data_IF_049493894192
#
_entry.id   IF_049493894192
#
_cell.length_a   1.000
_cell.length_b   1.000
_cell.length_c   1.000
_cell.angle_alpha   90.00
_cell.angle_beta   90.00
_cell.angle_gamma   90.00
#
_symmetry.space_group_name_H-M   'P 1'
#
loop_
_entity.id
_entity.type
_entity.pdbx_description
1 polymer ?
#
# COMPACT_ATOMS: atom_id res chain seq x y z
N UNK A 1 -2.54 1.86 -19.77
CA UNK A 1 -4.02 2.14 -20.00
C UNK A 1 -4.94 1.39 -19.17
N UNK A 2 -5.04 0.16 -19.12
CA UNK A 2 -5.87 -1.08 -18.59
C UNK A 2 -5.99 -0.84 -17.32
N UNK A 3 -4.93 -0.89 -16.67
CA UNK A 3 -4.82 -0.44 -15.04
C UNK A 3 -5.11 0.50 -14.63
N UNK A 4 -5.37 1.90 -15.02
CA UNK A 4 -6.44 3.36 -14.57
C UNK A 4 -7.57 3.12 -15.17
N UNK A 5 -8.06 2.49 -15.80
CA UNK A 5 -9.52 2.28 -16.31
C UNK A 5 -10.11 1.19 -15.37
N UNK A 6 -9.36 0.12 -15.14
CA UNK A 6 -9.85 -0.70 -13.87
C UNK A 6 -9.87 -0.34 -12.71
N UNK A 7 -8.98 0.44 -12.14
CA UNK A 7 -8.75 0.84 -10.80
C UNK A 7 -10.01 2.22 -10.70
N UNK A 8 -10.19 3.20 -12.14
CA UNK A 8 -10.92 4.11 -12.16
C UNK A 8 -10.08 5.26 -11.67
N UNK A 9 -9.12 5.37 -11.35
CA UNK A 9 -7.93 6.52 -11.12
C UNK A 9 -7.04 6.80 -11.97
N UNK A 10 -6.83 7.94 -11.81
CA UNK A 10 -5.85 8.45 -12.90
C UNK A 10 -4.66 9.57 -11.91
N UNK A 11 -3.30 9.01 -11.73
CA UNK A 11 -2.35 9.95 -11.30
C UNK A 11 -1.31 10.36 -11.71
N UNK A 12 -1.39 10.18 -13.25
CA UNK A 12 -0.51 10.69 -14.13
C UNK A 12 -0.98 10.70 -15.70
N UNK A 13 -0.54 11.89 -16.23
CA UNK A 13 -1.03 12.14 -17.63
C UNK A 13 -0.08 12.36 -18.57
N UNK A 14 0.07 11.61 -19.77
CA UNK A 14 0.83 12.08 -21.00
C UNK A 14 0.29 12.01 -22.37
N UNK A 15 0.16 12.86 -23.00
CA UNK A 15 -0.26 13.36 -24.44
C UNK A 15 -1.52 12.92 -24.82
N UNK A 16 -2.78 13.43 -24.07
CA UNK A 16 -4.25 12.77 -23.59
C UNK A 16 -4.59 11.22 -23.09
N UNK A 17 -3.51 10.68 -22.71
CA UNK A 17 -3.38 9.17 -22.11
C UNK A 17 -3.23 9.39 -20.41
N UNK A 18 -4.55 8.87 -19.82
CA UNK A 18 -4.21 8.52 -18.14
C UNK A 18 -3.56 7.32 -17.93
N UNK A 19 -2.54 7.27 -16.82
CA UNK A 19 -1.92 5.99 -16.40
C UNK A 19 -2.11 6.07 -15.19
N UNK A 20 -2.08 4.93 -14.23
CA UNK A 20 -2.07 4.98 -12.88
C UNK A 20 -0.51 4.03 -12.12
N UNK A 21 0.24 4.91 -11.42
CA UNK A 21 1.74 4.66 -11.50
C UNK A 21 1.53 4.80 -9.84
N UNK A 22 0.81 4.71 -8.78
CA UNK A 22 0.62 3.63 -7.54
C UNK A 22 1.26 2.59 -7.21
N UNK A 23 0.65 1.92 -8.39
CA UNK A 23 0.14 0.57 -7.92
C UNK A 23 1.45 -0.49 -8.05
N UNK A 24 2.43 0.66 -9.12
CA UNK A 24 4.00 -0.23 -9.52
C UNK A 24 4.61 0.66 -8.84
N UNK A 25 4.50 2.02 -8.20
CA UNK A 25 5.02 2.48 -6.85
C UNK A 25 5.48 1.19 -5.44
N UNK A 26 4.02 0.92 -5.20
CA UNK A 26 3.72 -0.08 -4.33
C UNK A 26 4.26 -1.89 -4.77
N UNK A 27 4.22 -2.03 -6.15
CA UNK A 27 4.24 -3.76 -6.47
C UNK A 27 6.27 -2.96 -6.01
N UNK A 28 6.81 -2.06 -6.74
CA UNK A 28 8.34 -2.00 -6.76
C UNK A 28 9.24 -1.75 -5.39
N UNK A 29 8.01 -1.68 -4.68
CA UNK A 29 8.44 -0.93 -3.05
C UNK A 29 8.20 -2.63 -2.23
N UNK A 30 7.65 -3.76 -2.48
CA UNK A 30 7.88 -5.07 -1.99
C UNK A 30 7.52 -5.95 -2.56
N UNK A 31 8.04 -6.30 -3.77
CA UNK A 31 8.10 -7.62 -4.46
C UNK A 31 9.62 -8.28 -4.16
N UNK A 32 10.28 -7.78 -3.21
CA UNK A 32 11.39 -8.75 -2.50
C UNK A 32 10.89 -9.15 -1.14
N UNK A 33 9.80 -9.00 -0.60
CA UNK A 33 9.72 -9.57 0.70
C UNK A 33 8.82 -10.47 0.65
N UNK A 34 8.89 -11.33 1.35
CA UNK A 34 8.22 -12.61 1.68
C UNK A 34 6.64 -12.31 1.98
N UNK A 35 5.90 -12.23 0.93
CA UNK A 35 4.06 -12.07 1.06
C UNK A 35 3.43 -13.43 1.20
N UNK A 36 3.81 -14.46 1.17
CA UNK A 36 3.33 -15.95 1.38
C UNK A 36 2.02 -16.39 2.52
N UNK A 37 2.10 -14.74 3.50
CA UNK A 37 1.19 -14.95 4.59
C UNK A 37 0.11 -14.84 4.45
N UNK A 38 -1.28 -14.40 5.98
CA UNK A 38 -1.91 -13.84 5.47
C UNK A 38 -1.81 -12.34 5.94
N UNK A 39 -2.62 -11.06 4.85
CA UNK A 39 -1.97 -9.85 5.09
C UNK A 39 -3.61 -9.04 5.34
N UNK A 40 -3.64 -8.37 6.04
CA UNK A 40 -4.29 -7.69 6.48
C UNK A 40 -3.96 -5.96 5.69
N UNK A 41 -5.23 -5.41 4.96
CA UNK A 41 -5.20 -4.12 4.15
C UNK A 41 -6.16 -3.06 5.01
N UNK A 42 -5.66 -2.10 5.58
CA UNK A 42 -6.52 -1.22 6.25
C UNK A 42 -6.69 0.08 5.24
N UNK A 43 -8.01 0.67 4.84
CA UNK A 43 -8.67 1.16 4.18
C UNK A 43 -9.02 0.83 2.83
N UNK A 44 -10.05 1.65 2.35
CA UNK A 44 -10.68 1.89 0.93
C UNK A 44 -10.83 2.91 -0.29
N UNK A 45 -9.64 3.43 0.65
CA UNK A 45 -9.40 4.49 -0.43
C UNK A 45 -8.57 4.61 -1.78
N UNK A 46 -7.91 5.22 -2.68
CA UNK A 46 -7.30 5.64 -3.66
C UNK A 46 -6.11 4.23 -3.65
N UNK A 47 -5.21 4.79 -2.11
CA UNK A 47 -4.26 4.16 -2.25
C UNK A 47 -4.25 2.68 -2.52
N UNK A 48 -5.33 2.18 -1.16
CA UNK A 48 -6.23 0.90 -1.47
C UNK A 48 -6.29 0.16 -2.34
N UNK A 49 -6.99 0.65 -3.17
CA UNK A 49 -7.31 0.20 -4.83
C UNK A 49 -6.15 -0.15 -5.41
N UNK A 50 -4.84 1.14 -5.08
CA UNK A 50 -3.45 0.50 -6.11
C UNK A 50 -3.10 -0.59 -5.24
N UNK A 51 -2.98 -0.49 -4.09
CA UNK A 51 -1.82 -1.69 -3.45
C UNK A 51 -2.89 -3.31 -3.61
N UNK A 52 -4.45 -2.97 -3.69
CA UNK A 52 -4.53 -4.67 -3.63
C UNK A 52 -4.64 -4.86 -5.20
N UNK A 53 -4.44 -3.85 -5.90
CA UNK A 53 -4.17 -4.35 -7.65
C UNK A 53 -2.46 -4.86 -7.41
N UNK A 54 -1.60 -3.94 -6.92
CA UNK A 54 -0.25 -4.39 -6.61
C UNK A 54 -0.05 -5.96 -6.44
N UNK A 55 -0.66 -6.51 -4.89
CA UNK A 55 -0.84 -7.63 -4.31
C UNK A 55 -1.70 -9.00 -5.64
N UNK A 56 -2.40 -8.10 -6.22
CA UNK A 56 -2.95 -9.10 -7.39
C UNK A 56 -1.89 -9.77 -8.38
N UNK A 57 -1.14 -8.46 -8.78
CA UNK A 57 0.02 -8.71 -9.91
C UNK A 57 1.20 -9.80 -8.98
N UNK A 58 1.10 -9.08 -7.52
CA UNK A 58 2.16 -10.32 -6.93
C UNK A 58 2.03 -11.44 -6.97
N UNK A 59 0.34 -12.13 -6.82
CA UNK A 59 -0.67 -13.54 -6.59
C UNK A 59 -0.82 -14.06 -5.09
N UNK A 60 -0.48 -12.53 -4.24
CA UNK A 60 -1.73 -13.11 -3.25
C UNK A 60 -2.68 -13.25 -2.74
N UNK A 61 -3.21 -14.41 -2.29
CA UNK A 61 -4.08 -14.95 -2.29
C UNK A 61 -5.19 -14.62 -1.06
N UNK A 62 -4.28 -14.58 0.13
CA UNK A 62 -4.92 -14.33 1.42
C UNK A 62 -4.88 -12.79 1.82
N UNK A 63 -5.99 -12.38 1.48
CA UNK A 63 -5.82 -10.57 1.95
C UNK A 63 -7.68 -10.71 2.39
N UNK A 64 -7.46 -9.69 3.63
CA UNK A 64 -8.53 -9.41 4.16
C UNK A 64 -8.58 -7.56 4.32
N UNK A 65 -9.80 -7.31 3.63
CA UNK A 65 -9.68 -6.03 3.73
C UNK A 65 -10.50 -5.14 4.67
N UNK A 66 -9.94 -3.92 5.72
CA UNK A 66 -10.93 -3.31 6.72
C UNK A 66 -10.64 -2.52 6.51
N UNK A 67 -12.25 -1.76 6.46
CA UNK A 67 -12.16 -0.23 6.24
C UNK A 67 -13.24 0.81 7.77
N UNK A 68 -12.74 1.49 8.08
CA UNK A 68 -13.94 1.84 8.97
C UNK A 68 -15.05 2.62 8.28
N UNK A 69 -15.71 2.66 7.45
CA UNK A 69 -17.26 2.29 6.89
C UNK A 69 -16.95 1.33 5.69
N UNK A 70 -17.71 -0.07 6.19
CA UNK A 70 -17.79 -1.52 5.78
C UNK A 70 -18.21 -1.19 4.34
N UNK A 71 -19.23 -0.66 4.09
CA UNK A 71 -19.82 -0.64 2.86
C UNK A 71 -18.45 -0.45 1.65
N UNK A 72 -17.78 0.64 2.08
CA UNK A 72 -16.37 1.23 1.06
C UNK A 72 -15.53 -0.48 0.98
N UNK A 73 -15.45 -0.96 1.87
CA UNK A 73 -14.33 -1.87 1.94
C UNK A 73 -15.34 -3.27 1.06
N UNK A 74 -16.30 -3.00 0.83
CA UNK A 74 -17.65 -4.48 0.10
C UNK A 74 -17.53 -3.63 -1.36
N UNK A 75 -17.63 -2.48 -1.54
CA UNK A 75 -17.47 -1.36 -2.91
C UNK A 75 -16.10 -2.19 -3.53
N UNK A 76 -15.33 -1.77 -2.99
CA UNK A 76 -13.34 -2.03 -3.11
C UNK A 76 -13.79 -3.54 -3.22
N UNK A 77 -13.88 -4.31 -2.45
CA UNK A 77 -13.64 -6.11 -2.82
C UNK A 77 -14.80 -6.19 -4.40
N UNK A 78 -15.76 -5.66 -4.31
CA UNK A 78 -16.53 -6.39 -5.82
C UNK A 78 -15.47 -5.81 -6.75
N UNK A 79 -14.92 -4.82 -6.74
CA UNK A 79 -13.90 -4.43 -8.17
C UNK A 79 -12.64 -5.32 -8.48
N UNK A 80 -12.45 -6.17 -7.57
CA UNK A 80 -11.27 -7.02 -7.50
C UNK A 80 -12.37 -8.74 -7.69
N UNK A 81 -13.49 -9.17 -6.95
CA UNK A 81 -14.06 -10.37 -7.34
C UNK A 81 -14.11 -11.37 -8.53
N UNK A 82 -13.09 -10.61 -9.28
CA UNK A 82 -12.89 -11.77 -10.90
C UNK A 82 -11.44 -11.81 -11.08
N UNK A 83 -10.74 -10.72 -9.93
CA UNK A 83 -8.99 -11.05 -9.95
C UNK A 83 -8.61 -11.38 -8.90
N UNK A 84 -9.07 -11.26 -7.56
CA UNK A 84 -8.51 -11.76 -6.58
C UNK A 84 -9.34 -12.27 -5.43
N UNK A 85 -9.30 -13.22 -4.65
CA UNK A 85 -10.21 -13.18 -3.32
C UNK A 85 -10.01 -12.19 -2.30
N UNK A 86 -10.53 -11.40 -2.14
CA UNK A 86 -10.35 -10.58 -0.68
C UNK A 86 -11.47 -11.13 0.36
N UNK A 87 -11.14 -11.20 1.67
CA UNK A 87 -12.05 -11.31 2.56
C UNK A 87 -12.36 -9.92 3.48
N UNK A 88 -13.59 -9.29 3.82
CA UNK A 88 -13.66 -8.07 4.01
C UNK A 88 -14.62 -8.30 5.34
N UNK A 89 -13.84 -7.83 6.25
CA UNK A 89 -14.08 -7.87 8.07
C UNK A 89 -14.61 -6.46 8.31
N UNK A 90 -15.20 -6.41 9.38
CA UNK A 90 -15.87 -4.75 10.07
C UNK A 90 -14.71 -4.84 11.24
N UNK A 91 -14.36 -3.20 10.91
CA UNK A 91 -13.06 -2.37 11.95
C UNK A 91 -13.17 -2.76 13.31
N UNK A 92 -14.51 -3.06 13.83
CA UNK A 92 -14.41 -3.75 15.44
C UNK A 92 -13.48 -4.63 15.18
N UNK A 93 -12.75 -5.53 14.53
CA UNK A 93 -12.38 -7.31 14.87
C UNK A 93 -10.82 -6.46 14.38
N UNK A 94 -10.24 -5.92 14.32
CA UNK A 94 -9.03 -5.34 13.70
C UNK A 94 -8.11 -5.70 14.73
N UNK A 95 -8.45 -5.79 15.85
CA UNK A 95 -7.00 -6.05 17.09
C UNK A 95 -7.32 -7.45 17.22
N UNK A 96 -8.63 -8.47 17.13
CA UNK A 96 -8.38 -9.63 16.96
C UNK A 96 -7.71 -10.31 15.89
N UNK A 97 -8.27 -9.79 14.42
CA UNK A 97 -7.38 -10.30 13.20
C UNK A 97 -6.09 -10.44 13.17
N UNK A 98 -5.41 -8.90 13.91
CA UNK A 98 -3.95 -9.03 12.93
C UNK A 98 -3.06 -9.77 14.43
N UNK A 99 -3.85 -10.19 14.82
CA UNK A 99 -2.66 -11.44 16.17
C UNK A 99 -2.38 -12.69 15.13
N UNK A 100 -3.28 -13.00 14.21
CA UNK A 100 -3.31 -14.34 13.43
C UNK A 100 -2.42 -13.80 12.05
N UNK A 101 -2.49 -12.95 11.72
CA UNK A 101 -2.10 -12.18 10.45
C UNK A 101 -0.12 -12.23 10.23
N UNK A 102 0.63 -12.24 9.08
CA UNK A 102 1.83 -11.95 8.96
C UNK A 102 2.23 -10.87 8.53
N UNK A 103 1.62 -10.21 7.89
CA UNK A 103 1.39 -8.67 7.40
C UNK A 103 0.39 -7.73 7.42
N UNK A 104 0.85 -6.38 7.69
CA UNK A 104 -0.38 -5.43 8.13
C UNK A 104 0.75 -3.98 6.69
N UNK A 105 -0.96 -3.48 6.54
CA UNK A 105 -1.16 -2.95 5.39
C UNK A 105 -1.57 -1.77 5.67
N UNK A 106 -1.35 -0.29 6.17
CA UNK A 106 -2.00 0.78 6.72
C UNK A 106 -2.12 1.58 5.00
N UNK A 107 -3.21 1.93 4.95
CA UNK A 107 -3.29 2.48 3.09
C UNK A 107 -4.24 4.25 3.58
N UNK A 108 -4.10 4.19 4.99
CA UNK A 108 -5.07 5.49 5.49
C UNK A 108 -3.90 6.55 5.59
N UNK A 109 -4.56 7.90 5.39
CA UNK A 109 -3.53 8.86 6.24
C UNK A 109 -3.51 8.75 8.18
N UNK A 110 -3.78 8.04 8.58
CA UNK A 110 -3.73 7.79 10.08
C UNK A 110 -1.76 7.36 10.19
N UNK A 111 -1.64 8.34 11.35
CA UNK A 111 0.13 8.53 11.49
C UNK A 111 0.81 10.01 10.79
N UNK A 112 0.13 10.27 9.93
CA UNK A 112 0.36 11.23 9.34
C UNK A 112 0.35 12.98 9.56
N UNK A 113 -0.69 12.92 11.02
CA UNK A 113 0.02 13.73 11.88
C UNK A 113 0.08 13.22 13.53
N UNK A 114 1.05 12.53 13.55
CA UNK A 114 1.12 11.56 14.64
C UNK A 114 0.08 10.92 15.26
N UNK A 115 -0.84 10.50 14.52
CA UNK A 115 -1.90 9.91 15.37
C UNK A 115 -1.32 8.44 15.17
N UNK A 116 -2.03 7.92 16.43
CA UNK A 116 -1.82 6.35 16.79
C UNK A 116 -3.34 5.62 15.88
N UNK A 117 -2.82 4.53 15.20
CA UNK A 117 -3.78 3.42 15.09
C UNK A 117 -4.44 3.00 16.48
N UNK A 118 -5.24 2.68 16.59
CA UNK A 118 -5.71 1.72 17.64
C UNK A 118 -5.69 0.55 17.31
N UNK A 119 -4.35 0.00 17.47
CA UNK A 119 -3.72 -1.60 17.26
C UNK A 119 -3.25 -2.21 17.83
N UNK A 120 -2.91 -3.26 18.88
CA UNK A 120 -1.78 -3.78 19.59
C UNK A 120 -1.13 -4.73 18.29
N UNK A 121 0.13 -4.73 18.26
CA UNK A 121 1.05 -5.28 17.49
C UNK A 121 1.18 -6.75 18.30
N UNK A 122 1.05 -7.55 17.41
CA UNK A 122 1.40 -8.69 17.83
C UNK A 122 2.47 -9.45 17.30
N UNK A 123 3.30 -10.26 17.71
CA UNK A 123 4.39 -11.46 17.31
C UNK A 123 4.58 -11.91 16.18
N UNK A 124 3.34 -12.12 16.00
CA UNK A 124 3.48 -13.06 14.71
C UNK A 124 3.45 -12.29 13.44
N UNK A 125 3.12 -10.59 13.56
CA UNK A 125 3.59 -9.78 12.49
C UNK A 125 4.98 -9.87 11.89
N UNK A 126 5.24 -10.05 10.63
CA UNK A 126 6.44 -10.09 10.25
C UNK A 126 6.96 -8.44 9.41
N UNK A 127 5.99 -8.01 8.85
CA UNK A 127 5.60 -7.21 7.72
C UNK A 127 4.92 -5.59 8.43
N UNK A 128 5.17 -4.74 8.33
CA UNK A 128 4.25 -3.67 8.31
C UNK A 128 4.51 -3.09 7.26
N UNK A 129 3.66 -2.76 6.49
CA UNK A 129 3.70 -1.82 5.40
C UNK A 129 2.87 -0.07 5.45
N UNK A 130 3.75 0.97 5.59
CA UNK A 130 2.53 2.04 5.72
C UNK A 130 3.06 2.93 4.40
N UNK A 131 1.85 3.36 4.00
CA UNK A 131 1.64 4.25 2.75
C UNK A 131 2.46 5.79 2.92
N UNK A 132 1.97 6.02 4.44
CA UNK A 132 2.56 7.37 5.24
C UNK A 132 4.44 7.24 5.24
N UNK A 133 5.12 8.35 4.21
CA UNK A 133 6.31 8.12 4.40
C UNK A 133 7.12 8.17 4.80
N UNK A 134 6.79 9.35 6.62
CA UNK A 134 7.64 9.72 7.38
C UNK A 134 7.47 8.33 8.71
N UNK A 135 8.15 8.88 9.34
CA UNK A 135 8.42 8.15 10.64
C UNK A 135 6.92 7.85 11.70
N UNK A 136 6.20 7.38 11.00
CA UNK A 136 4.48 6.87 11.87
C UNK A 136 4.66 6.20 13.52
N UNK A 137 4.00 6.89 14.70
CA UNK A 137 3.94 5.88 15.69
C UNK A 137 3.97 4.77 15.55
N UNK A 138 2.97 4.27 14.24
CA UNK A 138 3.14 2.52 13.91
C UNK A 138 4.14 1.99 13.35
N UNK A 139 5.03 2.86 12.82
CA UNK A 139 6.72 2.09 12.28
C UNK A 139 7.51 2.13 13.32
N UNK A 140 7.38 3.07 14.53
CA UNK A 140 8.17 3.29 15.56
C UNK A 140 7.76 1.97 16.73
N UNK A 141 6.71 1.71 16.72
CA UNK A 141 5.95 0.99 17.50
C UNK A 141 6.62 -0.28 17.50
N UNK A 142 6.41 -0.85 15.88
CA UNK A 142 6.77 -2.08 14.92
C UNK A 142 8.05 -2.26 15.34
N UNK A 143 9.44 -1.22 15.34
CA UNK A 143 10.63 -0.98 15.26
C UNK A 143 11.00 -1.29 16.73
N UNK A 144 10.77 -1.10 17.59
CA UNK A 144 10.58 -1.45 19.36
C UNK A 144 10.30 -2.74 19.36
N UNK A 145 9.67 -3.66 18.54
CA UNK A 145 9.52 -4.84 19.20
C UNK A 145 9.99 -5.73 17.58
N UNK A 146 11.04 -5.60 16.79
CA UNK A 146 11.50 -6.06 16.15
C UNK A 146 10.73 -6.36 14.66
N UNK A 147 9.68 -5.68 14.50
CA UNK A 147 8.63 -6.41 13.00
C UNK A 147 9.22 -5.40 12.40
N UNK A 148 9.64 -5.87 10.70
CA UNK A 148 10.23 -4.71 9.70
C UNK A 148 9.01 -4.33 9.31
N UNK A 149 9.38 -2.72 9.07
CA UNK A 149 8.62 -1.68 8.81
C UNK A 149 9.10 -1.39 6.92
N UNK A 150 8.20 -1.15 6.58
CA UNK A 150 8.19 -0.17 5.35
C UNK A 150 7.38 0.98 5.12
N UNK A 151 8.16 1.81 4.81
CA UNK A 151 7.21 3.51 4.65
C UNK A 151 7.07 3.49 2.95
N UNK A 152 5.98 4.58 3.21
CA UNK A 152 5.48 5.03 1.82
C UNK A 152 6.70 5.62 0.53
N UNK A 153 7.68 5.95 1.23
CA UNK A 153 9.28 6.49 1.00
C UNK A 153 9.39 6.07 -0.33
N UNK A 154 9.27 4.30 -0.86
CA UNK A 154 9.98 3.52 -1.76
C UNK A 154 8.72 3.84 -2.41
N UNK A 155 7.25 3.45 -2.11
CA UNK A 155 6.04 3.57 -3.36
C UNK A 155 5.89 5.40 -4.32
N UNK A 156 6.76 6.36 -2.88
CA UNK A 156 6.90 7.42 -3.33
C UNK A 156 7.87 7.80 -4.96
N UNK A 157 8.82 6.96 -4.59
CA UNK A 157 10.15 6.95 -5.10
C UNK A 157 9.68 6.05 -6.41
N UNK A 158 9.36 4.72 -6.46
CA UNK A 158 9.01 4.11 -7.68
C UNK A 158 7.80 4.61 -8.67
N UNK A 159 6.95 5.28 -8.14
CA UNK A 159 5.91 5.79 -8.99
C UNK A 159 6.09 6.99 -9.40
N UNK A 160 7.27 7.47 -9.02
CA UNK A 160 7.77 8.68 -9.32
C UNK A 160 8.57 8.58 -10.66
N UNK A 161 9.57 7.66 -10.15
CA UNK A 161 10.83 6.85 -11.41
C UNK A 161 9.44 6.41 -12.72
N UNK A 162 8.24 5.93 -12.66
CA UNK A 162 7.34 5.86 -13.69
C UNK A 162 7.21 6.91 -14.66
N UNK A 163 6.44 7.96 -13.95
CA UNK A 163 5.93 9.18 -14.12
C UNK A 163 6.88 9.77 -14.87
N UNK A 164 8.43 9.71 -14.45
CA UNK A 164 9.68 10.17 -15.61
C UNK A 164 9.55 9.37 -17.15
N UNK A 165 9.24 8.27 -16.74
CA UNK A 165 9.75 6.87 -17.66
C UNK A 165 8.67 7.41 -18.72
N UNK A 166 7.52 7.44 -18.19
CA UNK A 166 6.28 7.60 -18.74
C UNK A 166 6.36 9.14 -19.74
N UNK A 167 6.69 10.22 -19.19
CA UNK A 167 7.29 11.76 -19.73
C UNK A 167 8.44 11.38 -20.83
N UNK A 168 9.34 10.07 -21.12
CA UNK A 168 10.57 10.39 -21.61
C UNK A 168 11.01 11.13 -20.99
N UNK A 169 11.42 11.83 -20.06
CA UNK A 169 12.86 12.33 -19.30
C UNK A 169 13.26 12.01 -18.26
N UNK A 170 13.23 10.32 -17.79
CA UNK A 170 13.99 9.54 -17.06
C UNK A 170 15.31 9.30 -16.98
N UNK A 171 15.93 10.12 -15.93
CA UNK A 171 17.44 9.94 -15.85
C UNK A 171 18.04 9.20 -14.51
N UNK A 172 18.38 8.02 -14.39
CA UNK A 172 18.55 7.54 -13.11
C UNK A 172 19.05 7.44 -12.34
N UNK A 173 20.85 8.12 -12.87
CA UNK A 173 21.62 8.78 -11.99
C UNK A 173 21.20 9.94 -11.05
N UNK A 174 20.50 11.17 -11.91
CA UNK A 174 20.05 12.17 -12.01
C UNK A 174 18.88 12.36 -10.73
N UNK A 175 17.96 11.12 -11.50
CA UNK A 175 16.50 10.82 -10.32
C UNK A 175 16.87 10.51 -8.69
N UNK A 176 17.53 9.77 -9.05
CA UNK A 176 18.23 9.24 -7.59
C UNK A 176 18.92 9.98 -6.92
N UNK A 177 19.56 10.98 -7.31
CA UNK A 177 20.56 11.84 -7.03
C UNK A 177 19.44 13.36 -6.25
N UNK A 178 18.53 13.74 -6.78
CA UNK A 178 17.58 14.39 -6.42
C UNK A 178 16.77 14.12 -5.91
N UNK A 179 16.22 13.03 -5.68
CA UNK A 179 14.95 12.63 -4.92
C UNK A 179 15.89 12.18 -3.48
N UNK A 180 16.45 11.24 -3.37
CA UNK A 180 16.98 11.18 -1.91
C UNK A 180 17.45 12.65 -1.02
N UNK A 181 17.80 13.50 -2.07
CA UNK A 181 18.75 14.96 -1.51
C UNK A 181 17.48 15.92 -0.96
N UNK A 182 16.42 15.75 -1.07
CA UNK A 182 14.78 16.26 -0.99
C UNK A 182 13.49 15.59 -0.18
N UNK A 183 13.94 14.22 -0.36
CA UNK A 183 13.01 13.60 0.39
C UNK A 183 13.16 13.07 1.57
N UNK A 184 13.46 14.08 2.51
CA UNK A 184 13.78 13.71 3.71
C UNK A 184 12.58 13.86 4.55
#
# INVERSE_FOLDING_TARGET
>A
MDSAIFLSAINTIHKGIGYNTDWIGFYNSIINEDLNGKIIVLGAGGAAKAILYGLYKIGVDRITLINRTYDRAIQLKKLFDKKIKINVEEYGKLNILINDMDTFINTTSLGMFNEKLPIKLHEKLKLIYDVVYFHTPLQKEAEKVGIKTINGKMMWYYQAVENLKIWNVYNEHTFKKVFFKYSK
#
